data_IF_865092365557
#
_entry.id   IF_865092365557
#
_cell.length_a   1.000
_cell.length_b   1.000
_cell.length_c   1.000
_cell.angle_alpha   90.00
_cell.angle_beta   90.00
_cell.angle_gamma   90.00
#
_symmetry.space_group_name_H-M   'P 1'
#
loop_
_entity.id
_entity.type
_entity.pdbx_description
1 polymer ?
#
# COMPACT_ATOMS: atom_id res chain seq x y z
N UNK A 1 -26.70 52.95 -19.93
CA UNK A 1 -27.59 51.53 -20.69
C UNK A 1 -26.32 50.74 -20.69
N UNK A 2 -25.23 49.41 -19.89
CA UNK A 2 -25.68 48.07 -19.88
C UNK A 2 -24.66 47.80 -21.56
N UNK A 3 -23.37 48.25 -21.94
CA UNK A 3 -22.92 46.59 -21.28
C UNK A 3 -22.74 45.91 -22.63
N UNK A 4 -21.78 45.29 -23.33
CA UNK A 4 -22.04 43.56 -23.87
C UNK A 4 -20.55 43.75 -23.84
N UNK A 5 -19.74 42.93 -22.86
CA UNK A 5 -18.11 42.36 -22.75
C UNK A 5 -18.40 41.14 -23.02
N UNK A 6 -17.83 40.31 -24.20
CA UNK A 6 -17.67 38.96 -24.63
C UNK A 6 -16.78 38.40 -23.56
N UNK A 7 -17.15 37.25 -22.47
CA UNK A 7 -16.47 36.55 -21.79
C UNK A 7 -16.21 34.79 -22.74
N UNK A 8 -15.33 35.10 -23.24
CA UNK A 8 -15.43 33.37 -23.72
C UNK A 8 -14.74 32.34 -22.81
N UNK A 9 -15.29 31.52 -22.34
CA UNK A 9 -15.30 30.81 -21.69
C UNK A 9 -15.12 29.02 -22.33
N UNK A 10 -13.27 28.89 -22.20
CA UNK A 10 -12.84 27.94 -22.83
C UNK A 10 -13.07 26.70 -22.01
N UNK A 11 -14.10 25.95 -21.29
CA UNK A 11 -14.09 24.47 -20.56
C UNK A 11 -12.97 23.65 -21.28
N UNK A 12 -11.64 23.48 -20.34
CA UNK A 12 -11.17 22.32 -20.68
C UNK A 12 -11.98 21.11 -19.78
N UNK A 13 -12.51 19.99 -20.91
CA UNK A 13 -12.49 19.11 -20.57
C UNK A 13 -11.37 17.79 -20.57
N UNK A 14 -10.93 17.44 -19.25
CA UNK A 14 -9.99 16.85 -19.29
C UNK A 14 -10.69 15.22 -19.53
N UNK A 15 -10.05 14.59 -19.81
CA UNK A 15 -10.48 13.01 -20.06
C UNK A 15 -10.43 12.48 -18.75
N UNK A 16 -10.96 11.73 -18.39
CA UNK A 16 -11.10 10.55 -17.27
C UNK A 16 -10.45 9.75 -17.73
N UNK A 17 -8.91 9.29 -17.79
CA UNK A 17 -8.71 8.30 -17.94
C UNK A 17 -8.91 7.17 -17.36
N UNK A 18 -9.88 6.41 -17.43
CA UNK A 18 -10.17 5.12 -16.97
C UNK A 18 -9.37 4.44 -17.07
N UNK A 19 -8.32 3.77 -16.29
CA UNK A 19 -7.55 2.40 -16.29
C UNK A 19 -8.44 1.18 -16.94
N UNK A 20 -8.28 1.04 -18.21
CA UNK A 20 -8.96 -0.29 -18.25
C UNK A 20 -8.51 -1.34 -17.56
N UNK A 21 -8.47 -1.97 -16.78
CA UNK A 21 -8.54 -3.16 -16.41
C UNK A 21 -9.75 -3.66 -16.68
N UNK A 22 -8.76 -5.28 -17.40
CA UNK A 22 -9.04 -6.60 -18.01
C UNK A 22 -10.70 -6.93 -17.21
N UNK A 23 -11.47 -7.61 -17.14
CA UNK A 23 -12.71 -7.87 -16.77
C UNK A 23 -12.20 -9.26 -15.58
N UNK A 24 -11.20 -10.12 -16.33
CA UNK A 24 -10.47 -10.95 -15.45
C UNK A 24 -9.43 -10.35 -14.21
N UNK A 25 -8.91 -8.98 -14.37
CA UNK A 25 -7.73 -8.74 -13.51
C UNK A 25 -8.73 -8.20 -12.40
N UNK A 26 -10.37 -7.90 -12.95
CA UNK A 26 -11.18 -7.30 -11.87
C UNK A 26 -11.97 -8.39 -11.24
N UNK A 27 -11.91 -9.70 -11.91
CA UNK A 27 -12.51 -10.83 -10.88
C UNK A 27 -11.89 -11.55 -10.23
N UNK A 28 -10.26 -11.54 -10.06
CA UNK A 28 -9.09 -12.30 -9.06
C UNK A 28 -9.20 -10.99 -7.95
N UNK A 29 -9.28 -9.25 -8.19
CA UNK A 29 -9.37 -8.67 -6.95
C UNK A 29 -10.51 -8.58 -6.33
N UNK A 30 -11.62 -9.13 -6.73
CA UNK A 30 -13.41 -9.53 -6.21
C UNK A 30 -13.24 -10.01 -5.47
N UNK A 31 -12.44 -11.53 -5.88
CA UNK A 31 -12.33 -12.86 -5.16
C UNK A 31 -11.85 -13.34 -4.51
N UNK A 32 -10.87 -12.10 -4.07
CA UNK A 32 -9.37 -12.41 -2.83
C UNK A 32 -9.24 -11.27 -2.22
N UNK A 33 -9.76 -9.69 -2.57
CA UNK A 33 -9.51 -8.62 -1.67
C UNK A 33 -10.96 -8.97 -1.03
N UNK A 34 -10.63 -8.65 0.78
CA UNK A 34 -11.65 -8.54 1.94
C UNK A 34 -12.64 -7.19 1.27
N UNK A 35 -13.83 -7.66 1.87
CA UNK A 35 -14.58 -6.29 2.16
C UNK A 35 -13.95 -5.20 3.13
N UNK A 36 -14.16 -3.72 2.87
CA UNK A 36 -13.63 -2.74 3.37
C UNK A 36 -13.90 -3.09 4.92
N UNK A 37 -14.85 -3.03 5.20
CA UNK A 37 -14.99 -3.39 6.89
C UNK A 37 -13.68 -4.38 7.30
N UNK A 38 -13.59 -5.89 6.51
CA UNK A 38 -13.04 -6.42 7.03
C UNK A 38 -11.09 -6.41 6.38
N UNK A 39 -10.37 -5.04 5.94
CA UNK A 39 -9.55 -5.19 5.39
C UNK A 39 -8.54 -4.78 6.68
N UNK A 40 -8.80 -3.77 7.52
CA UNK A 40 -8.19 -3.27 8.42
C UNK A 40 -7.68 -4.39 9.73
N UNK A 41 -8.83 -5.19 9.95
CA UNK A 41 -8.91 -6.24 11.26
C UNK A 41 -7.94 -7.37 10.57
N UNK A 42 -8.00 -7.49 9.10
CA UNK A 42 -7.05 -8.83 8.65
C UNK A 42 -5.43 -8.25 8.26
N UNK A 43 -5.43 -7.24 7.98
CA UNK A 43 -4.17 -6.85 8.17
C UNK A 43 -3.46 -6.49 9.07
N UNK A 44 -4.42 -6.11 10.21
CA UNK A 44 -3.33 -5.87 11.45
C UNK A 44 -3.34 -7.14 12.59
N UNK A 45 -4.44 -8.55 11.96
CA UNK A 45 -3.97 -9.54 12.29
C UNK A 45 -2.51 -10.22 11.78
N UNK A 46 -2.64 -10.22 10.32
CA UNK A 46 -1.36 -11.11 9.66
C UNK A 46 -0.10 -10.44 9.90
N UNK A 47 -0.15 -8.86 9.84
CA UNK A 47 1.27 -8.25 10.00
C UNK A 47 1.61 -8.36 11.53
N UNK A 48 0.57 -8.53 12.26
CA UNK A 48 1.13 -8.82 14.00
C UNK A 48 1.77 -10.17 14.14
N UNK A 49 1.16 -11.42 13.32
CA UNK A 49 1.45 -12.63 13.20
C UNK A 49 2.70 -12.55 13.04
N UNK A 50 3.09 -11.73 11.48
CA UNK A 50 4.10 -11.71 10.85
C UNK A 50 5.34 -11.39 11.50
N UNK A 51 5.60 -10.17 12.46
CA UNK A 51 6.20 -9.63 13.22
C UNK A 51 6.39 -10.74 14.17
N UNK A 52 5.65 -10.85 14.70
CA UNK A 52 5.62 -11.86 15.96
C UNK A 52 6.15 -13.17 15.73
N UNK A 53 5.91 -13.67 14.67
CA UNK A 53 7.12 -14.91 14.53
C UNK A 53 8.23 -14.63 14.49
N UNK A 54 9.15 -13.73 14.25
CA UNK A 54 10.41 -13.30 14.17
C UNK A 54 10.80 -12.69 16.00
N UNK A 55 9.62 -12.00 16.46
CA UNK A 55 10.67 -11.42 17.79
C UNK A 55 8.93 -11.32 18.76
N UNK A 56 8.66 -12.16 19.37
CA UNK A 56 7.66 -12.78 20.45
C UNK A 56 7.43 -11.57 21.43
N UNK A 57 8.00 -11.03 21.65
CA UNK A 57 7.97 -9.92 22.00
C UNK A 57 6.94 -8.57 21.80
N UNK A 58 6.63 -8.97 19.98
CA UNK A 58 6.01 -7.87 19.52
C UNK A 58 4.26 -8.29 19.74
N UNK A 59 4.16 -7.18 20.20
CA UNK A 59 2.59 -7.04 20.89
C UNK A 59 1.22 -6.10 20.02
N UNK A 60 1.58 -5.73 19.50
CA UNK A 60 0.80 -4.35 18.51
C UNK A 60 1.38 -4.17 17.37
N UNK A 61 1.20 -3.77 15.82
CA UNK A 61 1.13 -3.29 14.69
C UNK A 61 0.34 -2.15 14.34
N UNK A 62 1.13 -1.05 13.66
CA UNK A 62 0.78 0.22 12.95
C UNK A 62 0.56 0.09 11.76
N UNK A 63 0.09 0.90 11.13
CA UNK A 63 0.23 0.68 8.80
C UNK A 63 -0.39 2.12 8.98
N UNK A 64 0.25 2.34 7.75
CA UNK A 64 -0.89 2.85 6.52
C UNK A 64 -0.79 2.27 5.14
N UNK A 65 -1.30 2.90 4.55
CA UNK A 65 -1.75 2.42 2.92
C UNK A 65 -0.71 3.26 2.36
N UNK A 66 0.21 2.51 1.36
CA UNK A 66 1.52 3.13 0.46
C UNK A 66 0.33 3.65 -0.90
N UNK A 67 -0.78 3.21 -0.94
CA UNK A 67 -1.40 3.10 -2.16
C UNK A 67 -3.26 2.80 -2.26
N UNK A 68 -3.91 3.82 -2.75
CA UNK A 68 -4.99 3.57 -2.83
C UNK A 68 -5.33 2.40 -3.64
N UNK A 69 -5.55 1.43 -2.46
CA UNK A 69 -6.60 -0.07 -2.63
C UNK A 69 -5.07 -0.92 -3.49
N UNK A 70 -5.67 -2.14 -4.07
CA UNK A 70 -4.70 -3.27 -4.39
C UNK A 70 -4.19 -2.66 -5.72
N UNK A 71 -3.09 -3.37 -6.56
CA UNK A 71 -2.47 -3.57 -7.25
C UNK A 71 -2.54 -5.21 -8.02
N UNK A 72 -2.69 -5.22 -9.10
CA UNK A 72 -2.77 -6.78 -9.83
C UNK A 72 -1.88 -6.38 -10.99
N UNK A 73 -1.09 -7.51 -11.73
CA UNK A 73 -0.28 -7.72 -12.21
C UNK A 73 -1.00 -9.10 -13.14
N UNK A 74 -1.21 -9.30 -14.06
CA UNK A 74 -1.74 -10.42 -14.90
C UNK A 74 -2.52 -11.82 -13.63
N UNK A 75 -2.32 -12.64 -13.59
CA UNK A 75 -2.37 -13.71 -12.74
C UNK A 75 -2.49 -13.71 -11.23
N UNK A 76 -1.78 -13.05 -10.71
CA UNK A 76 -1.28 -13.22 -9.54
C UNK A 76 -2.06 -12.43 -8.52
N UNK A 77 -1.89 -13.00 -6.93
CA UNK A 77 -2.74 -12.37 -5.84
C UNK A 77 -2.86 -10.55 -6.14
N UNK A 78 -4.09 -9.90 -5.66
CA UNK A 78 -3.87 -8.64 -5.39
C UNK A 78 -2.65 -8.19 -4.53
N UNK A 79 -2.74 -6.96 -4.66
CA UNK A 79 -1.21 -6.68 -3.71
C UNK A 79 -1.24 -4.95 -3.53
N UNK A 80 -1.09 -5.46 -1.58
CA UNK A 80 -1.24 -3.90 -0.95
C UNK A 80 0.36 -3.78 -0.52
N UNK A 81 0.35 -2.61 -0.12
CA UNK A 81 1.79 -1.98 -0.30
C UNK A 81 1.88 -1.44 1.26
N UNK A 82 2.16 -1.18 2.49
CA UNK A 82 2.08 -0.62 4.02
C UNK A 82 3.24 0.05 4.08
N UNK A 83 3.40 1.14 4.78
CA UNK A 83 4.42 1.36 5.69
C UNK A 83 4.43 0.86 6.93
N UNK A 84 4.78 -0.08 7.60
CA UNK A 84 4.19 -0.51 9.26
C UNK A 84 5.35 -0.50 10.12
N UNK A 85 4.74 -0.21 11.30
CA UNK A 85 5.66 0.28 12.58
C UNK A 85 4.85 -1.18 13.89
N UNK A 86 6.16 -2.15 14.24
CA UNK A 86 5.53 -2.87 15.07
C UNK A 86 6.15 -2.63 16.50
N UNK A 87 5.42 -2.59 17.52
CA UNK A 87 5.83 -2.18 19.04
C UNK A 87 5.99 -3.81 20.45
N UNK A 88 6.56 -3.76 20.98
CA UNK A 88 6.84 -4.44 22.16
C UNK A 88 6.52 -3.32 23.30
N UNK A 89 4.70 -3.47 23.81
CA UNK A 89 4.56 -2.94 24.44
C UNK A 89 4.48 -0.69 23.81
N UNK A 90 4.82 -0.06 24.68
CA UNK A 90 5.15 1.14 24.12
C UNK A 90 6.32 1.83 22.97
N UNK A 91 7.09 0.19 23.13
CA UNK A 91 8.56 0.34 22.49
C UNK A 91 8.21 -0.05 21.05
N UNK A 92 8.94 0.61 19.96
CA UNK A 92 8.87 0.53 18.21
C UNK A 92 10.10 -0.38 18.63
N UNK A 93 9.97 -1.37 17.61
CA UNK A 93 10.77 -2.60 17.21
C UNK A 93 11.10 -2.68 15.80
N UNK A 94 10.31 -3.15 14.80
CA UNK A 94 10.30 -2.87 13.60
C UNK A 94 9.59 -1.63 13.17
N UNK A 95 10.23 -0.80 12.09
CA UNK A 95 9.32 0.37 10.69
C UNK A 95 10.05 -0.62 9.86
N UNK A 96 9.17 -0.12 8.79
CA UNK A 96 9.58 -0.16 7.02
C UNK A 96 8.36 -0.71 6.54
N UNK A 97 8.81 -0.91 4.85
CA UNK A 97 7.96 -0.90 3.73
C UNK A 97 7.63 -2.63 3.70
N UNK A 98 6.35 -3.10 3.84
CA UNK A 98 5.81 -4.29 3.73
C UNK A 98 4.70 -4.45 2.21
N UNK A 99 5.11 -5.06 1.30
CA UNK A 99 4.16 -5.97 0.24
C UNK A 99 3.78 -7.44 1.16
N UNK A 100 2.20 -6.85 1.12
CA UNK A 100 1.47 -7.96 1.09
C UNK A 100 0.23 -8.85 -0.12
N UNK A 101 -0.02 -9.81 -0.49
CA UNK A 101 -0.54 -10.44 -1.26
C UNK A 101 -1.94 -10.68 -0.36
N UNK A 102 -3.25 -10.63 -1.14
CA UNK A 102 -4.53 -10.68 -0.60
C UNK A 102 -5.02 -12.01 -1.05
N UNK A 103 -5.71 -13.02 -0.25
CA UNK A 103 -5.54 -14.52 -0.80
C UNK A 103 -7.28 -14.53 0.05
N UNK A 104 -7.88 -15.06 -1.03
CA UNK A 104 -9.09 -15.58 -0.72
C UNK A 104 -10.28 -14.30 0.27
N UNK A 105 -9.84 -13.56 0.08
CA UNK A 105 -10.68 -12.53 1.20
C UNK A 105 -10.71 -12.88 2.62
N UNK A 106 -9.82 -14.09 3.14
CA UNK A 106 -9.05 -14.43 4.41
C UNK A 106 -8.12 -13.84 4.98
N UNK A 107 -6.99 -13.09 4.47
CA UNK A 107 -5.69 -13.29 5.20
C UNK A 107 -4.74 -12.65 4.00
N UNK A 108 -4.25 -12.02 4.69
CA UNK A 108 -3.00 -11.51 4.01
C UNK A 108 -1.72 -11.61 4.04
N UNK A 109 -1.06 -12.26 3.11
CA UNK A 109 0.62 -13.13 3.29
C UNK A 109 1.37 -11.63 2.93
N UNK A 110 2.34 -11.71 3.72
CA UNK A 110 3.55 -10.74 3.93
C UNK A 110 4.61 -11.37 3.17
N UNK A 111 4.52 -10.95 2.01
CA UNK A 111 5.57 -11.75 0.55
C UNK A 111 6.68 -10.72 0.47
N UNK A 112 7.50 -9.69 0.87
CA UNK A 112 8.36 -8.47 0.97
C UNK A 112 8.06 -7.62 2.37
N UNK A 113 9.55 -7.49 3.35
CA UNK A 113 9.60 -6.85 4.50
C UNK A 113 10.81 -6.13 3.85
N UNK A 114 11.20 -4.89 3.66
CA UNK A 114 12.30 -3.90 3.83
C UNK A 114 12.17 -3.34 5.06
N UNK A 115 13.34 -3.29 6.14
CA UNK A 115 13.20 -2.49 6.88
C UNK A 115 13.97 -1.05 6.87
N UNK A 116 13.11 -0.25 7.24
CA UNK A 116 13.66 1.21 7.37
C UNK A 116 15.52 1.50 7.27
N UNK A 117 15.95 0.58 8.79
CA UNK A 117 17.61 1.15 8.30
C UNK A 117 17.84 0.09 7.22
N UNK A 118 17.45 -0.50 6.57
CA UNK A 118 17.84 -1.18 5.02
C UNK A 118 17.40 -0.67 3.93
N UNK A 119 15.93 0.53 3.96
CA UNK A 119 16.10 1.29 3.05
C UNK A 119 17.14 2.30 3.50
N UNK A 120 17.13 2.88 4.30
CA UNK A 120 18.26 3.90 4.53
C UNK A 120 19.62 3.72 4.11
N UNK A 121 19.72 2.41 4.20
CA UNK A 121 21.57 2.35 4.24
C UNK A 121 21.56 2.03 2.18
N UNK A 122 20.77 1.49 1.94
CA UNK A 122 20.02 1.08 0.37
C UNK A 122 19.33 1.52 -0.24
N UNK A 123 18.99 2.93 -0.62
CA UNK A 123 17.61 3.63 -1.29
C UNK A 123 17.47 2.55 -2.29
N UNK A 124 18.12 2.99 -3.59
CA UNK A 124 18.22 2.39 -4.63
C UNK A 124 17.73 0.85 -5.06
N UNK A 125 18.04 -0.29 -3.62
CA UNK A 125 17.37 -1.17 -3.77
C UNK A 125 15.72 -1.08 -3.54
N UNK A 126 15.11 -0.11 -3.17
CA UNK A 126 13.84 -0.49 -2.85
C UNK A 126 12.85 -0.50 -4.40
N UNK A 127 13.91 -0.19 -5.36
CA UNK A 127 12.73 -0.38 -6.68
C UNK A 127 12.77 -1.74 -7.37
N UNK A 128 13.82 -2.16 -6.65
CA UNK A 128 13.71 -3.95 -7.12
C UNK A 128 12.33 -4.81 -6.18
N UNK A 129 11.69 -4.43 -5.54
CA UNK A 129 10.88 -5.24 -4.70
C UNK A 129 9.17 -4.55 -4.76
N UNK A 130 10.04 -2.81 -4.83
CA UNK A 130 8.80 -1.93 -4.54
C UNK A 130 8.27 -1.57 -6.02
N UNK A 131 7.38 -0.85 -6.51
CA UNK A 131 6.60 0.04 -7.72
C UNK A 131 7.57 0.57 -7.67
N UNK A 132 7.94 1.04 -8.50
CA UNK A 132 8.69 2.86 -9.01
C UNK A 132 8.08 3.63 -8.55
N UNK A 133 6.74 3.98 -8.50
CA UNK A 133 6.01 5.04 -8.03
C UNK A 133 5.78 5.06 -6.65
N UNK A 134 6.47 3.97 -6.20
CA UNK A 134 6.18 4.12 -4.26
C UNK A 134 7.70 4.37 -4.04
N UNK A 135 8.95 4.29 -4.57
CA UNK A 135 10.13 4.39 -4.08
C UNK A 135 10.40 5.54 -3.58
N UNK A 136 9.92 6.80 -3.90
CA UNK A 136 10.08 8.16 -3.60
C UNK A 136 9.11 8.65 -2.26
N UNK A 137 7.99 7.72 -1.84
CA UNK A 137 7.23 7.88 -0.49
C UNK A 137 7.86 7.01 0.64
N UNK A 138 7.92 5.70 0.19
CA UNK A 138 9.15 4.95 0.99
C UNK A 138 10.64 5.21 1.45
N UNK A 139 11.86 5.94 0.66
CA UNK A 139 12.42 6.39 1.07
C UNK A 139 12.56 7.65 1.82
N UNK A 140 11.48 8.45 1.14
CA UNK A 140 11.11 9.80 2.13
C UNK A 140 10.91 9.37 3.91
N UNK A 141 9.79 8.28 4.08
CA UNK A 141 9.21 7.84 5.01
C UNK A 141 10.66 6.99 6.39
N UNK A 142 11.39 6.17 5.54
CA UNK A 142 12.71 5.84 5.76
C UNK A 142 13.39 7.05 6.49
N UNK A 143 13.48 8.50 5.94
CA UNK A 143 14.12 9.65 6.36
C UNK A 143 13.80 10.29 7.31
N UNK A 144 12.39 9.93 8.04
CA UNK A 144 11.73 10.38 8.77
C UNK A 144 12.52 10.23 10.16
N UNK A 145 12.34 11.33 10.94
CA UNK A 145 12.92 11.02 12.41
C UNK A 145 12.37 9.90 13.10
#
# INVERSE_FOLDING_TARGET
MIRALLLLVVLFSQPVAAQWQSPLQSSHIEANVPSAEALEPLLRRDLLAFFARADASVTAVEFKLLRNGPTQSGVAYPKYYLWVKSFAGSRPKEEGAVRVAAINRERFEVTDFLSKAKVQAAPSEVGATFPAALVPSIVSLAAAK
#
